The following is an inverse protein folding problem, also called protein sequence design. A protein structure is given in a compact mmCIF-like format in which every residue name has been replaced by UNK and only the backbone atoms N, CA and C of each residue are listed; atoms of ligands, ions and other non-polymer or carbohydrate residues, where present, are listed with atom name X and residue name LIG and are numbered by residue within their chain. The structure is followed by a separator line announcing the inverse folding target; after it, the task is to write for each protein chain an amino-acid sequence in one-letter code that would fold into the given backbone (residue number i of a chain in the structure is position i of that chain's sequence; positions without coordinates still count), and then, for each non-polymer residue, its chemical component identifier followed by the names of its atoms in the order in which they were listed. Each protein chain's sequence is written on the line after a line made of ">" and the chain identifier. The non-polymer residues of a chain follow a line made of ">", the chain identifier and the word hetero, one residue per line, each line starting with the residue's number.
data_IF_048391694639
#
_entry.id   IF_048391694639
#
_cell.length_a   1.000
_cell.length_b   1.000
_cell.length_c   1.000
_cell.angle_alpha   90.00
_cell.angle_beta   90.00
_cell.angle_gamma   90.00
#
_symmetry.space_group_name_H-M   'P 1'
#
loop_
_entity.id
_entity.type
_entity.pdbx_description
1 polymer ?
#
# COMPACT_ATOMS: atom_id res chain seq x y z
N UNK A 1 13.19 -64.04 35.18
CA UNK A 1 13.46 -63.11 35.62
C UNK A 1 11.67 -62.51 34.84
N UNK A 2 11.00 -62.18 35.63
CA UNK A 2 9.51 -61.73 35.67
C UNK A 2 9.26 -59.92 34.74
N UNK A 3 9.15 -60.06 33.96
CA UNK A 3 9.30 -58.37 33.12
C UNK A 3 7.51 -58.34 33.42
N UNK A 4 7.65 -57.12 34.65
CA UNK A 4 6.40 -56.13 34.66
C UNK A 4 5.71 -55.38 33.75
N UNK A 5 4.74 -56.13 33.27
CA UNK A 5 4.03 -55.17 32.78
C UNK A 5 3.71 -53.84 33.45
N UNK A 6 4.03 -52.99 33.00
CA UNK A 6 3.83 -51.67 33.54
C UNK A 6 2.15 -51.17 32.33
N UNK A 7 1.05 -51.37 33.41
CA UNK A 7 -0.21 -51.11 33.04
C UNK A 7 -0.14 -49.43 32.80
N UNK A 8 0.02 -48.66 31.64
CA UNK A 8 -0.07 -47.50 31.53
C UNK A 8 -1.73 -47.56 32.03
N UNK A 9 -2.23 -46.96 32.60
CA UNK A 9 -3.62 -46.06 33.38
C UNK A 9 -3.30 -44.98 32.76
N UNK A 10 -4.18 -45.31 30.82
CA UNK A 10 -4.42 -43.80 30.28
C UNK A 10 -5.96 -43.88 30.89
N UNK A 11 -5.81 -42.68 31.88
CA UNK A 11 -6.61 -41.65 32.91
C UNK A 11 -6.98 -40.76 31.46
N UNK A 12 -8.28 -41.26 30.74
CA UNK A 12 -9.00 -40.43 29.91
C UNK A 12 -9.58 -39.32 30.97
N UNK A 13 -9.01 -38.42 31.31
CA UNK A 13 -9.29 -37.51 31.79
C UNK A 13 -10.65 -36.85 30.37
N UNK A 14 -11.50 -37.21 30.20
CA UNK A 14 -12.07 -36.37 28.76
C UNK A 14 -12.87 -35.65 29.73
N UNK A 15 -12.63 -34.14 29.16
CA UNK A 15 -13.55 -33.09 29.20
C UNK A 15 -14.49 -33.88 28.12
N UNK A 16 -15.59 -33.93 28.86
CA UNK A 16 -16.74 -34.05 28.43
C UNK A 16 -16.96 -33.19 26.65
N UNK A 17 -17.16 -34.16 25.22
CA UNK A 17 -17.19 -32.88 24.37
C UNK A 17 -18.76 -32.39 24.44
N UNK A 18 -18.55 -31.11 24.04
CA UNK A 18 -19.47 -30.33 24.14
C UNK A 18 -20.72 -30.65 22.79
N UNK A 19 -21.55 -30.90 23.33
CA UNK A 19 -22.50 -31.19 22.33
C UNK A 19 -24.10 -29.95 21.69
N UNK A 20 -23.59 -28.77 21.07
CA UNK A 20 -24.72 -28.08 21.32
C UNK A 20 -25.64 -27.59 19.77
N UNK A 21 -26.93 -27.48 20.02
CA UNK A 21 -27.71 -27.40 18.83
C UNK A 21 -27.71 -25.86 18.60
N UNK A 22 -26.27 -25.99 17.26
CA UNK A 22 -26.55 -24.46 16.65
C UNK A 22 -27.18 -24.33 14.73
N UNK A 23 -28.25 -23.79 15.41
CA UNK A 23 -29.25 -23.87 14.34
C UNK A 23 -28.50 -22.77 12.85
N UNK A 24 -28.89 -23.04 11.87
CA UNK A 24 -28.08 -21.66 11.26
C UNK A 24 -28.78 -20.47 11.21
N UNK A 25 -27.71 -19.63 10.71
CA UNK A 25 -28.50 -18.22 10.76
C UNK A 25 -29.78 -18.02 9.70
N UNK A 26 -30.80 -17.38 9.87
CA UNK A 26 -32.03 -17.28 9.15
C UNK A 26 -31.81 -16.61 7.89
N UNK A 27 -32.10 -16.92 6.60
CA UNK A 27 -32.38 -16.06 5.55
C UNK A 27 -32.56 -14.70 5.56
N UNK A 28 -32.15 -13.90 4.57
CA UNK A 28 -33.13 -12.97 4.66
C UNK A 28 -34.28 -12.62 4.66
N UNK A 29 -35.12 -13.58 3.40
CA UNK A 29 -36.50 -13.76 3.23
C UNK A 29 -37.18 -13.89 4.75
N UNK A 30 -36.88 -14.75 5.61
CA UNK A 30 -37.32 -15.43 6.48
C UNK A 30 -36.93 -14.17 7.86
N UNK A 31 -35.81 -13.68 8.02
CA UNK A 31 -35.36 -12.40 9.03
C UNK A 31 -36.72 -10.95 8.79
N UNK A 32 -37.13 -11.10 7.56
CA UNK A 32 -37.93 -9.75 7.02
C UNK A 32 -39.61 -10.33 7.41
N UNK A 33 -39.71 -11.56 7.02
CA UNK A 33 -41.42 -12.12 7.71
C UNK A 33 -41.05 -11.87 9.04
N UNK A 34 -40.19 -12.25 10.07
CA UNK A 34 -40.40 -12.44 11.00
C UNK A 34 -40.20 -10.92 11.75
N UNK A 35 -39.33 -10.02 11.33
CA UNK A 35 -39.56 -8.59 11.84
C UNK A 35 -40.82 -8.07 11.64
N UNK A 36 -41.25 -8.22 10.77
CA UNK A 36 -42.79 -7.77 10.16
C UNK A 36 -44.34 -8.69 10.80
N UNK A 37 -43.88 -9.83 10.99
CA UNK A 37 -45.03 -11.09 11.34
C UNK A 37 -44.87 -10.93 12.85
N UNK A 38 -43.65 -11.08 14.05
CA UNK A 38 -42.87 -11.40 14.64
C UNK A 38 -42.13 -11.04 15.47
N UNK A 39 -41.39 -9.90 15.92
CA UNK A 39 -40.52 -8.79 16.14
C UNK A 39 -39.68 -9.91 17.40
N UNK A 40 -40.55 -10.08 18.32
CA UNK A 40 -40.00 -11.06 19.49
C UNK A 40 -39.74 -11.99 19.36
N UNK A 41 -40.19 -12.93 18.09
CA UNK A 41 -39.36 -14.02 18.57
C UNK A 41 -38.30 -13.99 17.32
N UNK A 42 -37.98 -13.07 16.56
CA UNK A 42 -36.13 -12.64 16.16
C UNK A 42 -36.02 -12.11 17.41
N UNK A 43 -35.97 -11.30 17.93
CA UNK A 43 -35.11 -10.68 18.94
C UNK A 43 -34.64 -11.95 19.87
N UNK A 44 -35.37 -12.80 20.56
CA UNK A 44 -35.39 -13.81 21.68
C UNK A 44 -34.41 -15.13 20.74
N UNK A 45 -34.23 -15.30 19.49
CA UNK A 45 -33.65 -16.06 18.04
C UNK A 45 -32.09 -15.39 18.28
N UNK A 46 -32.10 -13.73 18.44
CA UNK A 46 -30.74 -13.24 18.35
C UNK A 46 -29.99 -13.36 19.66
N UNK A 47 -31.11 -13.16 20.73
CA UNK A 47 -30.97 -13.30 22.49
C UNK A 47 -29.36 -14.55 22.73
N UNK A 48 -30.63 -15.64 21.64
CA UNK A 48 -30.45 -17.39 22.28
C UNK A 48 -28.76 -17.34 21.23
N UNK A 49 -28.68 -16.92 19.96
CA UNK A 49 -27.15 -17.13 19.35
C UNK A 49 -26.31 -16.23 20.42
N UNK A 50 -26.22 -15.26 21.08
CA UNK A 50 -25.62 -14.02 21.57
C UNK A 50 -25.47 -15.11 22.97
N UNK A 51 -26.37 -15.27 23.65
CA UNK A 51 -25.78 -16.60 24.59
C UNK A 51 -24.98 -17.84 24.23
N UNK A 52 -25.01 -18.68 23.36
CA UNK A 52 -24.32 -19.42 22.54
C UNK A 52 -22.35 -18.63 22.43
N UNK A 53 -22.73 -17.98 21.57
CA UNK A 53 -21.30 -17.21 21.45
C UNK A 53 -20.34 -16.94 22.78
N UNK A 54 -21.10 -16.45 23.30
CA UNK A 54 -20.61 -15.74 24.75
C UNK A 54 -20.34 -16.79 25.63
N UNK A 55 -21.25 -18.23 25.80
CA UNK A 55 -20.77 -19.60 26.06
C UNK A 55 -19.62 -20.03 25.59
N UNK A 56 -19.77 -20.45 24.69
CA UNK A 56 -18.52 -20.58 23.54
C UNK A 56 -16.95 -19.49 23.68
N UNK A 57 -17.16 -18.57 23.91
CA UNK A 57 -15.64 -17.72 23.95
C UNK A 57 -15.40 -18.06 25.43
N UNK A 58 -15.90 -18.75 26.62
CA UNK A 58 -15.89 -18.79 27.61
C UNK A 58 -14.62 -19.93 28.04
N UNK A 59 -13.81 -20.03 28.69
CA UNK A 59 -12.49 -21.11 28.69
C UNK A 59 -12.18 -21.60 27.56
N UNK A 60 -12.21 -22.73 27.76
CA UNK A 60 -11.48 -23.74 26.49
C UNK A 60 -13.04 -24.65 25.70
N UNK A 61 -14.02 -23.54 25.56
CA UNK A 61 -15.00 -24.45 25.27
C UNK A 61 -15.43 -24.45 23.82
N UNK A 62 -14.37 -24.03 22.86
CA UNK A 62 -14.65 -23.99 21.44
C UNK A 62 -13.76 -25.24 21.35
N UNK A 63 -12.78 -25.57 21.83
CA UNK A 63 -12.00 -26.50 22.07
C UNK A 63 -12.61 -28.04 22.45
N UNK A 64 -13.17 -27.75 22.97
CA UNK A 64 -14.34 -29.15 23.50
C UNK A 64 -15.51 -29.52 22.70
N UNK A 65 -15.36 -28.70 21.63
CA UNK A 65 -16.89 -29.21 21.14
C UNK A 65 -16.86 -30.20 19.80
N UNK A 66 -17.81 -31.58 20.24
CA UNK A 66 -17.83 -32.28 19.32
C UNK A 66 -17.48 -31.81 17.45
N UNK A 67 -17.25 -33.35 17.04
CA UNK A 67 -17.02 -32.95 15.71
C UNK A 67 -18.13 -32.51 14.94
N UNK A 68 -18.81 -33.16 15.31
CA UNK A 68 -20.69 -32.68 14.81
C UNK A 68 -21.15 -30.97 15.09
N UNK A 69 -21.14 -30.40 16.11
CA UNK A 69 -21.46 -29.22 16.93
C UNK A 69 -20.24 -28.23 16.23
N UNK A 70 -19.14 -28.84 15.63
CA UNK A 70 -18.17 -27.76 15.20
C UNK A 70 -18.37 -27.70 13.82
N UNK A 71 -18.98 -28.64 13.21
CA UNK A 71 -19.41 -28.54 11.26
C UNK A 71 -20.65 -27.77 11.33
N UNK A 72 -21.61 -27.92 12.30
CA UNK A 72 -22.82 -26.67 12.52
C UNK A 72 -22.38 -25.29 13.05
N UNK A 73 -21.33 -25.05 13.62
CA UNK A 73 -20.57 -23.81 13.86
C UNK A 73 -20.56 -23.17 12.67
N UNK A 74 -19.34 -24.02 11.71
CA UNK A 74 -18.64 -23.33 10.08
C UNK A 74 -19.92 -23.19 9.46
N UNK A 75 -21.05 -24.34 9.28
CA UNK A 75 -21.95 -23.73 8.79
C UNK A 75 -22.92 -22.41 8.87
N UNK A 76 -22.72 -22.15 10.07
CA UNK A 76 -23.39 -21.31 10.72
C UNK A 76 -22.76 -20.52 10.60
N UNK A 77 -21.06 -20.26 11.00
CA UNK A 77 -20.57 -18.83 10.53
C UNK A 77 -20.66 -18.58 8.79
N UNK A 78 -20.49 -19.33 7.86
CA UNK A 78 -20.52 -19.17 6.25
C UNK A 78 -21.87 -18.51 6.39
N UNK A 79 -23.06 -19.09 6.79
CA UNK A 79 -24.53 -18.82 6.43
C UNK A 79 -24.97 -17.03 7.06
N UNK A 80 -24.11 -16.73 8.46
CA UNK A 80 -23.87 -15.48 8.73
C UNK A 80 -23.32 -14.49 8.17
N UNK A 81 -21.74 -15.10 8.10
CA UNK A 81 -20.93 -14.05 7.06
C UNK A 81 -22.05 -13.72 6.11
N UNK A 82 -22.85 -14.42 4.91
CA UNK A 82 -22.93 -13.86 3.47
C UNK A 82 -24.30 -13.16 3.91
N UNK A 83 -25.12 -13.86 4.69
CA UNK A 83 -26.58 -12.84 5.06
C UNK A 83 -26.48 -11.54 5.48
N UNK A 84 -25.57 -11.37 6.41
CA UNK A 84 -25.02 -9.65 6.66
C UNK A 84 -24.44 -9.51 5.97
N UNK A 85 -23.24 -10.06 5.02
CA UNK A 85 -22.82 -8.84 3.81
C UNK A 85 -23.78 -8.63 2.55
N UNK A 86 -24.74 -9.64 2.16
CA UNK A 86 -25.90 -9.38 1.63
C UNK A 86 -26.88 -8.38 1.68
N UNK A 87 -26.98 -8.46 3.23
CA UNK A 87 -28.14 -7.22 3.93
C UNK A 87 -27.53 -5.65 3.90
N UNK A 88 -25.91 -5.90 4.29
CA UNK A 88 -25.18 -4.16 3.99
C UNK A 88 -25.97 -3.35 2.41
N UNK A 89 -26.70 -2.71 2.41
CA UNK A 89 -27.13 -1.45 1.45
C UNK A 89 -28.80 -1.92 1.35
N UNK A 90 -29.23 -2.99 1.88
CA UNK A 90 -31.18 -3.17 1.50
C UNK A 90 -31.86 -2.61 2.68
N UNK A 91 -32.76 -2.18 2.53
CA UNK A 91 -33.58 -1.28 3.12
C UNK A 91 -34.67 -1.65 4.18
N UNK A 92 -33.88 -2.73 5.08
CA UNK A 92 -34.20 -3.16 6.27
C UNK A 92 -33.93 -2.56 7.36
N UNK A 93 -33.85 -1.45 7.82
CA UNK A 93 -33.58 -1.01 8.53
C UNK A 93 -34.65 -0.09 9.07
N UNK A 94 -35.61 0.09 7.84
CA UNK A 94 -36.92 0.69 8.28
C UNK A 94 -37.61 -0.20 9.09
N UNK A 95 -38.20 -0.42 10.29
CA UNK A 95 -38.38 -1.03 10.92
C UNK A 95 -37.45 -1.81 12.32
N UNK A 96 -36.92 -2.17 12.34
CA UNK A 96 -35.83 -2.96 13.08
C UNK A 96 -36.07 -2.11 14.54
N UNK A 97 -36.87 -2.60 15.67
CA UNK A 97 -36.27 -2.46 17.32
C UNK A 97 -35.10 -2.02 17.57
N UNK A 98 -34.87 -1.07 18.53
CA UNK A 98 -33.41 -0.92 19.34
C UNK A 98 -33.08 -2.01 19.75
N UNK A 99 -33.37 -2.78 20.23
CA UNK A 99 -33.17 -3.87 20.97
C UNK A 99 -32.99 -5.09 20.21
N UNK A 100 -33.26 -5.04 18.86
CA UNK A 100 -32.80 -6.41 18.09
C UNK A 100 -31.70 -5.63 17.37
N UNK A 101 -31.55 -4.22 17.60
CA UNK A 101 -30.21 -3.89 16.51
C UNK A 101 -28.63 -3.68 17.41
N UNK A 102 -29.07 -3.63 18.87
CA UNK A 102 -28.18 -3.97 20.60
C UNK A 102 -28.05 -5.21 19.94
N UNK A 103 -29.06 -6.20 20.25
CA UNK A 103 -28.42 -7.57 20.51
C UNK A 103 -27.84 -8.40 19.04
N UNK A 104 -27.94 -7.82 17.44
CA UNK A 104 -27.02 -7.63 16.57
C UNK A 104 -25.58 -7.30 16.71
N UNK A 105 -25.69 -5.86 17.38
CA UNK A 105 -24.65 -5.58 17.17
C UNK A 105 -23.43 -5.92 18.21
N UNK A 106 -23.98 -6.82 19.85
CA UNK A 106 -23.38 -7.77 20.06
C UNK A 106 -22.77 -9.24 19.48
N UNK A 107 -24.01 -9.39 18.82
CA UNK A 107 -23.68 -11.00 18.06
C UNK A 107 -22.53 -10.39 16.95
N UNK A 108 -22.49 -9.67 16.40
CA UNK A 108 -21.15 -9.22 15.41
C UNK A 108 -19.74 -8.92 16.07
N UNK A 109 -19.80 -8.55 17.34
CA UNK A 109 -18.54 -8.99 18.59
C UNK A 109 -18.42 -9.74 19.03
N UNK A 110 -19.28 -10.55 19.25
CA UNK A 110 -18.95 -12.26 19.55
C UNK A 110 -18.72 -13.42 18.25
N UNK A 111 -19.05 -12.75 17.70
CA UNK A 111 -18.49 -13.74 15.97
C UNK A 111 -17.22 -13.81 16.07
N UNK A 112 -17.24 -11.79 15.39
CA UNK A 112 -15.64 -11.72 15.35
C UNK A 112 -14.40 -12.11 16.31
N UNK A 113 -14.96 -11.86 17.64
CA UNK A 113 -14.03 -12.76 18.44
C UNK A 113 -13.62 -14.01 18.31
N UNK A 114 -14.67 -14.80 18.32
CA UNK A 114 -13.89 -16.54 17.87
C UNK A 114 -13.42 -16.47 17.42
N UNK A 115 -13.76 -15.63 15.73
CA UNK A 115 -13.44 -15.60 14.66
C UNK A 115 -11.46 -15.36 14.64
N UNK A 116 -11.25 -14.08 15.61
CA UNK A 116 -9.76 -14.40 16.17
C UNK A 116 -9.61 -15.39 16.78
N UNK A 117 -9.84 -15.67 17.70
CA UNK A 117 -9.86 -16.57 18.94
C UNK A 117 -9.06 -18.28 17.47
N UNK A 118 -10.20 -18.52 17.34
CA UNK A 118 -9.71 -19.60 16.06
C UNK A 118 -9.17 -19.26 15.16
N UNK A 119 -9.10 -18.71 14.24
CA UNK A 119 -8.39 -18.31 13.22
C UNK A 119 -9.83 -18.62 12.06
N UNK A 120 -9.04 -18.24 10.74
CA UNK A 120 -9.85 -18.60 9.36
C UNK A 120 -9.76 -20.13 9.01
N UNK A 121 -8.15 -20.80 9.38
CA UNK A 121 -8.29 -22.26 9.02
C UNK A 121 -9.13 -23.11 9.75
N UNK A 122 -9.08 -22.73 10.80
CA UNK A 122 -9.60 -23.80 11.88
C UNK A 122 -11.28 -23.63 11.83
N UNK A 123 -12.23 -22.54 11.41
CA UNK A 123 -13.62 -22.27 10.81
C UNK A 123 -13.64 -22.20 9.53
N UNK A 124 -12.84 -22.90 9.24
CA UNK A 124 -12.94 -23.05 7.10
C UNK A 124 -13.44 -21.96 6.44
N UNK A 125 -13.12 -20.61 7.08
CA UNK A 125 -13.11 -19.59 5.86
C UNK A 125 -11.98 -19.24 5.14
N UNK A 126 -12.62 -19.76 3.66
CA UNK A 126 -12.55 -18.93 2.31
C UNK A 126 -12.70 -18.77 1.70
N UNK A 127 -12.65 -18.24 0.32
CA UNK A 127 -13.04 -18.22 -0.73
C UNK A 127 -14.51 -16.50 -0.28
N UNK A 128 -15.36 -16.64 -0.82
CA UNK A 128 -16.66 -16.32 -0.93
C UNK A 128 -16.72 -15.89 0.80
N UNK A 129 -16.40 -16.80 2.01
CA UNK A 129 -16.97 -16.64 3.27
C UNK A 129 -16.00 -15.39 3.60
N UNK A 130 -14.56 -15.82 3.11
CA UNK A 130 -13.45 -14.70 3.54
C UNK A 130 -13.94 -13.29 2.81
N UNK A 131 -14.31 -13.54 1.38
CA UNK A 131 -15.01 -11.86 1.13
C UNK A 131 -15.70 -11.59 1.97
N UNK A 132 -16.97 -12.09 2.31
CA UNK A 132 -17.87 -11.64 3.20
C UNK A 132 -17.80 -11.33 4.59
N UNK A 133 -16.69 -12.40 5.29
CA UNK A 133 -15.89 -11.67 6.64
C UNK A 133 -15.17 -10.60 5.68
N UNK A 134 -14.14 -10.03 5.38
CA UNK A 134 -13.79 -8.21 4.95
C UNK A 134 -15.38 -7.70 4.89
N UNK A 135 -16.46 -8.01 4.18
CA UNK A 135 -17.45 -7.01 3.75
C UNK A 135 -17.70 -6.22 5.27
N UNK A 136 -18.28 -7.52 5.86
CA UNK A 136 -18.70 -7.11 7.19
C UNK A 136 -17.92 -6.53 8.49
N UNK A 137 -16.73 -6.71 8.44
CA UNK A 137 -16.21 -6.29 9.50
C UNK A 137 -14.80 -5.02 8.81
N UNK A 138 -14.23 -5.02 7.62
CA UNK A 138 -13.17 -4.30 7.66
C UNK A 138 -13.20 -2.82 7.74
N UNK A 139 -14.80 -2.38 7.46
CA UNK A 139 -14.93 -0.78 7.96
C UNK A 139 -14.54 -0.35 9.45
N UNK A 140 -15.24 -1.65 10.15
CA UNK A 140 -14.81 -1.27 11.87
C UNK A 140 -12.93 -1.65 12.42
N UNK A 141 -13.15 -2.45 11.72
CA UNK A 141 -11.94 -3.56 12.18
C UNK A 141 -10.82 -3.75 11.16
N UNK A 142 -9.71 -2.83 10.45
CA UNK A 142 -8.97 -3.13 9.00
C UNK A 142 -7.98 -3.42 9.63
N UNK A 143 -7.32 -3.48 10.65
CA UNK A 143 -6.05 -4.00 11.20
C UNK A 143 -6.40 -5.38 11.77
N UNK A 144 -7.54 -5.71 12.65
CA UNK A 144 -7.88 -7.23 12.93
C UNK A 144 -7.71 -8.01 11.33
N UNK A 145 -8.46 -7.47 10.42
CA UNK A 145 -8.84 -8.01 9.09
C UNK A 145 -7.77 -7.86 8.73
N UNK A 146 -6.53 -7.31 8.51
CA UNK A 146 -5.35 -7.48 7.61
C UNK A 146 -4.20 -8.59 8.56
N UNK A 147 -4.61 -8.42 9.51
CA UNK A 147 -4.30 -9.40 10.35
C UNK A 147 -4.05 -10.56 10.20
N UNK A 148 -5.52 -11.36 10.26
CA UNK A 148 -6.23 -12.10 9.77
C UNK A 148 -5.89 -13.05 8.46
N UNK A 149 -5.70 -12.08 7.51
CA UNK A 149 -5.43 -12.28 6.19
C UNK A 149 -3.96 -12.61 5.75
N UNK A 150 -3.11 -11.86 6.31
CA UNK A 150 -1.35 -12.00 6.33
C UNK A 150 -1.03 -13.18 7.40
N UNK A 151 -1.62 -13.37 8.24
CA UNK A 151 -1.32 -14.75 9.52
C UNK A 151 -0.74 -13.92 10.32
N UNK A 152 -0.41 -12.07 10.65
CA UNK A 152 0.10 -11.75 11.65
C UNK A 152 -0.45 -11.56 12.99
N UNK A 153 -1.90 -11.90 12.99
CA UNK A 153 -2.79 -12.10 13.86
C UNK A 153 -3.19 -13.65 14.18
N UNK A 154 -2.10 -14.40 14.79
CA UNK A 154 -2.12 -15.73 15.43
C UNK A 154 -3.21 -16.39 16.52
N UNK A 155 -3.94 -17.49 15.71
CA UNK A 155 -5.05 -17.78 16.57
C UNK A 155 -4.56 -18.02 18.01
N UNK A 156 -5.63 -18.47 19.06
CA UNK A 156 -4.93 -18.96 20.39
C UNK A 156 -5.29 -20.01 20.19
N UNK A 157 -6.51 -20.60 19.47
CA UNK A 157 -6.97 -22.06 19.79
C UNK A 157 -6.32 -22.43 17.82
N UNK A 158 -5.90 -23.96 17.94
CA UNK A 158 -5.24 -24.72 16.88
C UNK A 158 -4.00 -23.67 16.51
N UNK A 159 -3.19 -23.39 17.38
CA UNK A 159 -1.71 -23.18 16.51
C UNK A 159 -0.72 -23.51 15.80
N UNK A 160 -1.04 -24.90 15.86
CA UNK A 160 0.16 -26.22 15.09
C UNK A 160 -0.07 -26.02 13.68
N UNK A 161 -1.30 -25.10 13.24
CA UNK A 161 -1.41 -24.95 11.92
C UNK A 161 -0.92 -23.73 11.69
N UNK A 162 0.19 -23.48 10.65
CA UNK A 162 0.07 -21.95 10.18
C UNK A 162 -0.61 -21.11 9.67
N UNK A 163 -1.32 -20.18 9.91
CA UNK A 163 -1.89 -19.29 9.58
C UNK A 163 -1.25 -18.54 8.10
N UNK A 164 -0.93 -19.19 6.67
CA UNK A 164 -1.02 -19.19 5.54
C UNK A 164 -1.20 -17.55 5.01
N UNK A 165 -0.62 -16.46 4.63
CA UNK A 165 -0.86 -15.62 4.04
C UNK A 165 -1.71 -15.82 2.85
N UNK A 166 -3.29 -14.85 2.94
CA UNK A 166 -4.47 -15.16 2.01
C UNK A 166 -4.39 -13.91 1.61
N UNK A 167 -3.62 -13.21 0.71
CA UNK A 167 -3.73 -11.68 0.29
C UNK A 167 -3.43 -12.47 -1.44
N UNK A 168 -2.84 -13.23 -1.79
CA UNK A 168 -3.72 -13.80 -3.12
C UNK A 168 -4.64 -14.46 -3.65
N UNK A 169 -5.47 -14.95 -2.57
CA UNK A 169 -6.84 -15.79 -2.82
C UNK A 169 -7.25 -14.68 -2.91
N UNK A 170 -7.02 -13.56 -1.89
CA UNK A 170 -8.43 -12.12 -1.87
C UNK A 170 -8.46 -11.54 -3.93
N UNK A 171 -6.97 -11.42 -4.16
CA UNK A 171 -7.03 -11.02 -5.11
C UNK A 171 -7.94 -12.12 -6.62
N UNK A 172 -7.46 -13.07 -6.40
CA UNK A 172 -8.36 -14.47 -6.97
C UNK A 172 -10.02 -13.80 -7.10
N UNK A 173 -9.97 -13.55 -5.58
CA UNK A 173 -11.45 -14.09 -6.13
C UNK A 173 -12.28 -12.31 -6.41
N UNK A 174 -11.21 -11.18 -6.08
CA UNK A 174 -11.89 -10.48 -6.93
C UNK A 174 -11.61 -10.27 -8.02
N UNK A 175 -10.69 -10.97 -8.93
CA UNK A 175 -10.42 -10.63 -9.62
C UNK A 175 -11.56 -11.96 -10.55
N UNK A 176 -12.08 -12.67 -10.02
CA UNK A 176 -13.33 -13.93 -10.50
C UNK A 176 -14.89 -13.06 -10.00
N UNK A 177 -14.93 -11.89 -9.12
CA UNK A 177 -15.99 -11.49 -9.19
C UNK A 177 -16.20 -10.37 -10.08
N UNK A 178 -14.87 -9.65 -10.55
CA UNK A 178 -15.30 -8.66 -11.58
C UNK A 178 -15.56 -9.66 -13.27
N UNK A 179 -14.57 -10.69 -13.26
CA UNK A 179 -14.76 -10.76 -14.29
C UNK A 179 -16.60 -12.10 -14.67
N UNK A 180 -16.91 -12.19 -13.37
CA UNK A 180 -18.57 -13.07 -13.49
C UNK A 180 -19.25 -11.51 -13.11
N UNK A 181 -19.14 -10.17 -13.60
CA UNK A 181 -20.16 -9.41 -13.18
C UNK A 181 -20.82 -9.21 -11.95
N UNK A 182 -20.59 -9.55 -11.31
CA UNK A 182 -20.87 -9.89 -9.39
C UNK A 182 -20.52 -8.66 -8.24
N UNK A 183 -19.17 -8.03 -8.95
CA UNK A 183 -18.62 -6.73 -8.34
C UNK A 183 -18.92 -6.15 -8.24
N UNK A 184 -19.75 -4.99 -7.18
CA UNK A 184 -19.89 -4.06 -6.67
C UNK A 184 -19.62 -3.10 -6.23
N UNK A 185 -20.32 -1.33 -6.03
CA UNK A 185 -19.86 -0.56 -4.94
C UNK A 185 -18.99 -0.88 -4.01
N UNK A 186 -20.44 -1.79 -3.08
CA UNK A 186 -19.59 -2.19 -1.83
C UNK A 186 -18.77 -2.92 -1.69
N UNK A 187 -18.43 -3.68 -2.49
CA UNK A 187 -16.48 -4.44 -3.02
C UNK A 187 -15.28 -3.35 -3.08
N UNK A 188 -15.65 -2.30 -3.98
CA UNK A 188 -14.80 -1.48 -4.28
C UNK A 188 -14.65 -1.10 -2.82
N UNK A 189 -15.47 -0.32 -1.67
CA UNK A 189 -15.30 0.41 -0.83
C UNK A 189 -14.44 -0.61 0.33
N UNK A 190 -14.66 -1.94 0.58
CA UNK A 190 -14.28 -2.76 1.32
C UNK A 190 -12.79 -2.75 0.73
N UNK A 191 -11.97 -2.85 -0.43
CA UNK A 191 -11.06 -2.82 -0.98
C UNK A 191 -10.78 -1.42 -0.53
N UNK A 192 -10.76 -0.48 -0.77
CA UNK A 192 -10.66 1.00 -0.04
C UNK A 192 -10.26 0.88 1.34
N UNK A 193 -11.32 0.43 2.02
CA UNK A 193 -11.19 0.09 3.30
C UNK A 193 -10.50 -0.92 4.15
N UNK A 194 -9.71 -1.95 3.05
CA UNK A 194 -8.78 -3.08 3.28
C UNK A 194 -7.02 -2.22 3.05
N UNK A 195 -7.11 -1.76 2.31
CA UNK A 195 -5.86 -1.12 2.04
C UNK A 195 -5.56 0.91 2.33
N UNK A 196 -6.69 1.17 2.86
CA UNK A 196 -6.74 2.83 3.06
C UNK A 196 -6.90 3.25 4.35
N UNK A 197 -7.91 2.32 4.48
CA UNK A 197 -8.02 2.80 5.93
C UNK A 197 -7.19 2.88 7.26
N UNK A 198 -7.47 4.57 7.52
CA UNK A 198 -6.26 5.06 8.59
C UNK A 198 -6.53 4.03 9.70
N UNK A 199 -5.31 3.55 10.33
CA UNK A 199 -4.84 3.01 11.33
C UNK A 199 -3.95 3.60 12.38
N UNK A 200 -3.85 3.13 13.48
CA UNK A 200 -2.95 3.29 14.41
C UNK A 200 -1.04 2.72 14.07
N UNK A 201 -1.47 1.57 13.21
CA UNK A 201 -0.12 0.75 12.80
C UNK A 201 -0.04 1.44 10.96
N UNK A 202 1.29 0.96 10.69
CA UNK A 202 2.06 1.22 9.45
C UNK A 202 1.14 -0.06 8.60
N UNK A 203 0.83 0.28 7.48
CA UNK A 203 -0.36 -0.52 6.84
C UNK A 203 0.43 -1.51 5.97
N UNK A 204 1.46 -2.28 6.55
CA UNK A 204 2.33 -3.06 5.83
C UNK A 204 1.72 -4.30 4.97
N UNK A 205 0.42 -4.70 5.31
CA UNK A 205 -1.07 -5.32 4.59
C UNK A 205 -0.97 -4.86 3.13
N UNK A 206 -1.15 -3.62 3.10
CA UNK A 206 -0.98 -2.52 1.73
C UNK A 206 -0.08 -2.57 0.82
N UNK A 207 1.13 -2.74 1.64
CA UNK A 207 3.16 -3.09 0.78
C UNK A 207 2.85 -4.21 0.04
N UNK A 208 2.52 -5.35 0.78
CA UNK A 208 2.82 -6.73 0.40
C UNK A 208 1.55 -7.61 -0.29
N UNK A 209 0.48 -6.50 -0.43
CA UNK A 209 -1.16 -7.09 -1.10
C UNK A 209 -0.92 -6.12 -2.37
N UNK A 210 0.08 -5.46 -2.30
CA UNK A 210 0.44 -4.52 -4.02
C UNK A 210 1.63 -5.81 -4.50
N UNK A 211 1.55 -6.62 -5.77
CA UNK A 211 2.67 -7.67 -6.10
C UNK A 211 2.52 -7.46 -7.58
N UNK A 212 3.22 -7.69 -8.36
CA UNK A 212 3.45 -7.55 -9.79
C UNK A 212 2.26 -8.26 -10.65
N UNK A 213 2.27 -9.29 -9.60
CA UNK A 213 0.77 -10.84 -10.47
C UNK A 213 -0.28 -9.73 -10.18
N UNK A 214 -0.87 -8.78 -9.15
CA UNK A 214 -1.78 -8.19 -8.74
C UNK A 214 -1.70 -7.08 -9.78
N UNK A 215 -0.74 -6.75 -10.28
CA UNK A 215 -0.66 -5.35 -11.63
C UNK A 215 -0.82 -6.35 -12.88
N UNK A 216 -0.39 -7.35 -13.26
CA UNK A 216 -0.83 -8.31 -14.49
C UNK A 216 -2.23 -8.63 -14.40
N UNK A 217 -2.76 -8.95 -13.17
CA UNK A 217 -4.21 -8.97 -13.13
C UNK A 217 -4.94 -8.15 -13.09
N UNK A 218 -4.81 -6.82 -13.01
CA UNK A 218 -5.37 -5.77 -13.50
C UNK A 218 -5.45 -4.78 -14.75
N UNK A 219 -4.25 -5.08 -15.35
CA UNK A 219 -4.08 -4.75 -16.53
C UNK A 219 -4.65 -5.59 -17.59
N UNK A 220 -4.49 -7.27 -17.80
CA UNK A 220 -5.65 -8.19 -18.36
C UNK A 220 -7.21 -7.62 -18.12
N UNK A 221 -7.54 -7.85 -17.07
CA UNK A 221 -9.27 -6.78 -17.12
C UNK A 221 -9.30 -5.84 -17.55
N UNK A 222 -8.14 -4.74 -17.81
CA UNK A 222 -8.21 -3.77 -17.95
C UNK A 222 -8.46 -3.73 -19.77
N UNK A 223 -7.40 -4.96 -20.24
CA UNK A 223 -7.24 -5.11 -21.63
C UNK A 223 -7.31 -3.44 -22.54
N UNK A 224 -6.83 -2.47 -22.14
CA UNK A 224 -6.35 -1.28 -22.83
C UNK A 224 -7.81 -0.31 -22.92
N UNK A 225 -8.74 -0.81 -21.97
CA UNK A 225 -9.69 0.09 -21.84
C UNK A 225 -10.72 -0.75 -22.29
N UNK A 226 -10.86 -1.75 -23.05
CA UNK A 226 -11.91 -2.21 -23.67
C UNK A 226 -12.48 -4.10 -23.04
N UNK A 227 -11.72 -4.06 -21.98
CA UNK A 227 -11.95 -5.19 -20.90
C UNK A 227 -13.65 -5.07 -20.54
N UNK A 228 -14.19 -6.03 -20.06
CA UNK A 228 -15.46 -5.75 -19.51
C UNK A 228 -15.48 -5.53 -18.29
N UNK A 229 -13.93 -5.66 -17.36
CA UNK A 229 -13.57 -4.82 -15.99
C UNK A 229 -12.87 -3.59 -16.15
N UNK A 230 -12.88 -2.77 -16.89
CA UNK A 230 -11.54 -1.50 -17.27
C UNK A 230 -12.78 -0.56 -16.32
N UNK A 231 -13.45 -0.46 -15.92
CA UNK A 231 -14.09 0.30 -14.60
C UNK A 231 -13.54 0.06 -13.93
N UNK A 232 -13.57 -1.13 -12.92
CA UNK A 232 -13.15 -2.06 -12.04
C UNK A 232 -11.76 -1.79 -11.72
N UNK A 233 -10.68 -2.41 -13.09
CA UNK A 233 -9.63 -2.43 -13.07
C UNK A 233 -8.56 -1.07 -12.52
N UNK A 234 -9.35 -0.08 -13.52
CA UNK A 234 -8.73 1.25 -12.94
C UNK A 234 -9.07 1.70 -11.81
N UNK A 235 -9.85 1.86 -11.11
CA UNK A 235 -10.75 1.91 -9.86
C UNK A 235 -9.63 1.01 -8.70
N UNK A 236 -9.47 -0.08 -9.27
CA UNK A 236 -8.55 -0.66 -7.87
C UNK A 236 -6.98 -0.57 -7.98
N UNK A 237 -6.50 -0.10 -9.14
CA UNK A 237 -5.01 0.51 -9.40
C UNK A 237 -5.13 1.82 -9.02
N UNK A 238 -6.14 2.72 -8.90
CA UNK A 238 -5.74 3.97 -8.13
C UNK A 238 -5.79 3.55 -6.57
N UNK A 239 -6.86 2.69 -6.13
CA UNK A 239 -7.17 2.58 -4.50
C UNK A 239 -5.49 1.49 -4.35
N UNK A 240 -5.01 1.31 -5.03
CA UNK A 240 -3.66 0.04 -4.93
C UNK A 240 -2.63 0.90 -4.66
N UNK A 241 -2.61 1.95 -6.21
CA UNK A 241 -1.12 3.31 -5.97
C UNK A 241 -1.02 3.98 -5.13
N UNK A 242 -2.19 4.47 -4.33
CA UNK A 242 -2.43 5.45 -3.64
C UNK A 242 -2.22 4.66 -1.75
N UNK A 243 -2.20 3.38 -1.65
CA UNK A 243 -2.19 2.85 -0.26
C UNK A 243 -1.04 2.48 -0.12
N UNK A 244 -0.08 2.37 -1.37
CA UNK A 244 1.84 1.77 -1.11
C UNK A 244 2.43 3.50 -0.79
N UNK A 245 3.95 2.91 -0.71
CA UNK A 245 5.11 3.64 -0.81
C UNK A 245 5.28 3.48 -1.75
N UNK A 246 6.21 5.36 -2.29
CA UNK A 246 6.96 5.01 -3.48
C UNK A 246 8.49 4.21 -3.81
N UNK A 247 8.43 3.09 -2.39
CA UNK A 247 9.71 2.55 -2.57
C UNK A 247 9.09 0.83 -2.62
N UNK A 248 7.89 0.67 -2.32
CA UNK A 248 7.17 -0.40 -3.12
C UNK A 248 6.77 -0.26 -4.70
N UNK A 249 7.00 0.78 -4.82
CA UNK A 249 6.57 0.69 -6.21
C UNK A 249 7.44 0.95 -7.14
N UNK A 250 9.27 1.03 -6.92
CA UNK A 250 10.19 0.95 -7.03
C UNK A 250 10.66 -0.42 -7.22
N UNK A 251 10.42 -1.53 -6.40
CA UNK A 251 10.10 -2.74 -5.87
C UNK A 251 9.90 -3.58 -7.44
N UNK A 252 8.12 -3.12 -7.29
CA UNK A 252 7.28 -3.91 -7.99
C UNK A 252 7.53 -3.22 -9.67
N UNK A 253 8.06 -2.47 -9.74
CA UNK A 253 8.76 -1.79 -11.35
C UNK A 253 9.57 -2.97 -11.86
N UNK A 254 10.17 -2.87 -10.78
CA UNK A 254 11.79 -4.36 -10.79
C UNK A 254 11.43 -5.35 -11.33
N UNK A 255 10.29 -5.89 -10.31
CA UNK A 255 10.13 -7.33 -10.78
C UNK A 255 9.20 -7.08 -11.69
N UNK A 256 8.46 -6.47 -11.93
CA UNK A 256 8.20 -6.36 -13.67
C UNK A 256 9.02 -6.19 -15.24
N UNK A 257 10.56 -6.34 -14.41
CA UNK A 257 11.08 -5.47 -15.57
C UNK A 257 11.34 -4.17 -16.02
N UNK A 258 10.00 -2.92 -15.67
CA UNK A 258 10.28 -1.96 -15.93
C UNK A 258 11.34 -0.91 -15.43
N UNK A 259 12.15 -0.56 -17.00
CA UNK A 259 13.58 0.24 -16.93
C UNK A 259 13.20 1.54 -17.53
N UNK A 260 12.38 1.15 -18.26
CA UNK A 260 12.04 2.55 -19.61
C UNK A 260 10.47 2.77 -20.16
N UNK A 261 10.41 3.79 -21.03
CA UNK A 261 9.22 3.70 -21.14
C UNK A 261 8.76 2.55 -22.55
N UNK A 262 9.33 1.90 -22.73
CA UNK A 262 8.94 0.68 -23.85
C UNK A 262 8.76 -0.63 -23.15
N UNK A 263 9.86 -0.76 -21.68
CA UNK A 263 8.67 -1.65 -21.18
C UNK A 263 8.21 -1.15 -20.08
N UNK A 264 7.65 -0.12 -20.00
CA UNK A 264 6.21 0.36 -19.35
C UNK A 264 5.56 0.44 -20.02
N UNK A 265 5.27 0.76 -21.64
CA UNK A 265 4.33 0.24 -22.79
C UNK A 265 3.58 -1.01 -22.87
N UNK A 266 4.36 -1.84 -22.15
CA UNK A 266 4.14 -3.46 -21.55
C UNK A 266 2.59 -2.98 -20.96
N UNK A 267 3.13 -2.85 -19.67
CA UNK A 267 1.71 -1.76 -18.85
C UNK A 267 0.80 -0.62 -18.78
N UNK A 268 0.14 -0.54 -19.90
CA UNK A 268 -0.52 0.96 -20.15
C UNK A 268 -1.04 1.40 -18.93
N UNK A 269 -1.90 0.10 -18.05
CA UNK A 269 -2.82 1.21 -17.32
C UNK A 269 -1.93 1.58 -15.65
N UNK A 270 -0.52 0.72 -15.84
CA UNK A 270 0.32 1.53 -14.86
C UNK A 270 0.60 2.63 -15.69
N UNK A 271 1.31 2.66 -16.61
CA UNK A 271 1.80 3.34 -16.94
C UNK A 271 0.70 4.74 -17.22
N UNK A 272 0.04 4.73 -18.11
CA UNK A 272 -1.19 6.08 -17.58
C UNK A 272 -1.22 6.51 -15.72
N UNK A 273 -1.20 5.76 -15.30
CA UNK A 273 -1.32 5.86 -13.96
C UNK A 273 0.22 6.85 -13.17
N UNK A 274 1.04 6.24 -13.60
CA UNK A 274 2.22 6.64 -13.06
C UNK A 274 2.56 8.32 -13.53
N UNK A 275 2.28 8.18 -14.57
CA UNK A 275 2.02 9.90 -15.46
C UNK A 275 1.09 10.76 -14.83
N UNK A 276 0.62 10.16 -14.24
CA UNK A 276 -0.72 11.21 -13.72
C UNK A 276 -0.30 12.27 -12.53
N UNK A 277 -0.07 13.24 -12.74
CA UNK A 277 0.14 14.27 -11.84
C UNK A 277 -0.53 14.53 -10.92
N UNK A 278 -1.39 13.50 -10.56
CA UNK A 278 -2.58 13.27 -8.79
C UNK A 278 -1.29 12.46 -8.25
N UNK A 279 -1.30 11.32 -9.00
CA UNK A 279 0.19 10.90 -8.04
C UNK A 279 1.30 11.08 -7.51
N UNK A 280 2.01 12.37 -8.97
CA UNK A 280 3.02 12.88 -8.27
C UNK A 280 2.88 13.99 -7.17
N UNK A 281 1.19 14.17 -6.75
CA UNK A 281 1.30 15.23 -5.71
C UNK A 281 1.28 14.59 -4.41
N UNK A 282 0.81 12.90 -4.82
CA UNK A 282 1.17 12.41 -3.38
C UNK A 282 1.97 11.43 -2.95
N UNK A 283 2.56 11.15 -4.11
CA UNK A 283 3.88 10.95 -4.03
C UNK A 283 5.20 11.59 -4.78
N UNK A 284 5.52 12.74 -4.14
CA UNK A 284 6.61 13.56 -4.78
C UNK A 284 8.22 12.63 -5.01
N UNK A 285 8.37 11.75 -4.00
CA UNK A 285 9.97 11.16 -4.49
C UNK A 285 9.22 10.12 -5.11
N UNK A 286 8.59 10.03 -6.04
CA UNK A 286 8.39 8.83 -6.78
C UNK A 286 9.38 9.48 -8.82
N UNK A 287 9.38 10.58 -9.13
CA UNK A 287 10.27 11.50 -9.70
C UNK A 287 11.55 10.88 -9.37
N UNK A 288 12.27 11.52 -8.65
CA UNK A 288 13.29 11.23 -7.97
C UNK A 288 13.69 9.40 -7.96
N UNK A 289 12.61 8.68 -8.20
CA UNK A 289 13.00 7.21 -8.01
C UNK A 289 13.17 6.58 -8.94
N UNK A 290 12.10 7.28 -9.66
CA UNK A 290 11.75 6.72 -11.25
C UNK A 290 12.14 7.70 -12.47
N UNK A 291 13.70 7.58 -12.41
CA UNK A 291 14.24 8.45 -13.35
C UNK A 291 13.88 8.54 -14.68
N UNK A 292 13.34 7.72 -15.38
CA UNK A 292 12.65 7.29 -16.63
C UNK A 292 11.29 7.96 -16.66
N UNK A 293 10.62 8.01 -16.07
CA UNK A 293 9.44 9.17 -15.80
C UNK A 293 10.00 10.91 -16.10
N UNK A 294 10.98 11.30 -15.56
CA UNK A 294 11.27 12.97 -16.39
C UNK A 294 11.13 13.07 -17.67
N UNK A 295 10.92 12.96 -18.20
CA UNK A 295 11.20 13.39 -19.29
C UNK A 295 9.93 14.48 -19.96
N UNK A 296 9.08 15.05 -18.93
CA UNK A 296 8.21 15.94 -19.38
C UNK A 296 9.48 17.49 -18.71
N UNK A 297 10.64 17.22 -18.57
CA UNK A 297 11.91 18.66 -17.92
C UNK A 297 12.79 18.56 -19.63
N UNK A 298 12.09 17.77 -20.40
CA UNK A 298 12.72 18.31 -22.06
C UNK A 298 11.62 18.80 -22.97
N UNK A 299 10.75 19.54 -22.38
CA UNK A 299 9.53 20.26 -22.68
C UNK A 299 10.58 21.41 -23.87
N UNK A 300 10.38 21.29 -24.97
CA UNK A 300 10.64 22.51 -26.07
C UNK A 300 10.40 23.87 -26.10
N UNK A 301 10.75 24.12 -24.60
CA UNK A 301 10.73 25.46 -24.34
C UNK A 301 11.35 25.98 -25.30
N UNK A 302 11.64 26.89 -26.19
CA UNK A 302 12.42 27.71 -27.28
C UNK A 302 12.81 28.96 -25.66
N UNK A 303 13.69 29.07 -25.23
CA UNK A 303 14.47 30.09 -24.72
C UNK A 303 14.42 30.42 -23.05
N UNK A 304 15.05 29.01 -22.21
CA UNK A 304 15.06 29.34 -21.07
C UNK A 304 16.36 28.46 -20.40
N UNK A 305 17.14 29.36 -19.82
CA UNK A 305 18.39 28.45 -19.25
C UNK A 305 18.29 27.60 -18.08
N UNK A 306 18.83 26.12 -18.77
CA UNK A 306 18.87 25.38 -18.52
C UNK A 306 19.67 25.14 -16.96
N UNK A 307 18.88 25.25 -16.06
CA UNK A 307 19.46 24.94 -14.64
C UNK A 307 20.20 23.13 -14.95
N UNK A 308 21.01 22.62 -15.05
CA UNK A 308 21.36 21.17 -14.91
C UNK A 308 21.92 21.22 -13.39
N UNK A 309 20.87 20.00 -12.61
CA UNK A 309 21.20 20.04 -11.16
C UNK A 309 22.98 18.93 -11.39
N UNK A 310 23.88 19.87 -10.85
CA UNK A 310 25.69 19.37 -10.64
C UNK A 310 25.08 18.32 -9.28
N UNK A 311 25.17 17.12 -9.98
CA UNK A 311 25.57 15.95 -9.16
C UNK A 311 26.95 16.41 -8.75
N UNK A 312 27.20 16.96 -7.24
CA UNK A 312 27.84 16.53 -6.08
C UNK A 312 28.43 15.33 -5.28
N UNK A 313 29.00 14.48 -6.33
CA UNK A 313 29.31 13.44 -5.24
C UNK A 313 29.53 12.09 -5.89
N UNK A 314 30.39 11.90 -6.70
CA UNK A 314 30.79 10.69 -7.64
C UNK A 314 32.03 10.90 -7.90
N UNK A 315 33.49 10.58 -7.98
CA UNK A 315 34.41 10.61 -8.13
C UNK A 315 34.60 9.54 -9.24
N UNK A 316 34.62 10.46 -10.47
CA UNK A 316 35.32 9.69 -11.68
C UNK A 316 36.78 8.39 -12.09
N UNK A 317 35.98 7.84 -12.25
CA UNK A 317 37.15 6.95 -12.62
C UNK A 317 37.63 6.82 -13.63
N UNK A 318 39.35 7.33 -13.40
CA UNK A 318 40.66 7.82 -14.14
C UNK A 318 40.75 6.78 -15.54
N UNK A 319 40.94 5.50 -15.22
CA UNK A 319 41.24 4.72 -16.31
C UNK A 319 40.38 4.36 -17.02
N UNK A 320 38.48 4.34 -16.46
CA UNK A 320 37.53 4.25 -18.09
C UNK A 320 38.09 5.90 -18.57
N UNK A 321 38.32 7.35 -17.93
CA UNK A 321 37.90 8.21 -18.39
C UNK A 321 39.38 8.21 -19.38
N UNK A 322 40.59 7.65 -19.59
CA UNK A 322 41.81 7.60 -20.01
C UNK A 322 41.42 6.90 -21.12
N UNK A 323 40.87 5.55 -21.02
CA UNK A 323 40.45 4.84 -22.01
C UNK A 323 39.27 5.53 -23.24
N UNK A 324 38.89 6.53 -22.94
CA UNK A 324 37.24 6.86 -23.50
C UNK A 324 38.28 8.03 -23.97
N UNK A 325 39.54 8.94 -23.63
CA UNK A 325 40.29 10.35 -24.36
C UNK A 325 41.32 9.06 -25.44
N UNK A 326 41.25 7.88 -25.40
CA UNK A 326 42.14 7.45 -26.38
C UNK A 326 40.85 6.87 -27.76
N UNK A 327 40.09 7.11 -27.32
CA UNK A 327 39.20 6.53 -28.15
C UNK A 327 38.58 7.25 -29.06
N UNK A 328 38.39 9.04 -28.44
CA UNK A 328 37.78 9.88 -29.04
C UNK A 328 38.42 10.82 -28.85
N UNK A 329 39.93 11.40 -29.36
CA UNK A 329 40.78 12.56 -29.35
C UNK A 329 39.91 13.84 -29.26
N UNK A 330 38.86 13.80 -29.94
CA UNK A 330 38.02 15.39 -30.90
C UNK A 330 37.43 15.72 -29.46
N UNK A 331 37.01 15.51 -28.31
CA UNK A 331 36.48 15.75 -27.24
C UNK A 331 36.99 15.89 -25.80
N UNK A 332 37.04 17.08 -25.42
CA UNK A 332 37.55 17.39 -23.84
C UNK A 332 37.44 16.55 -22.40
N UNK A 333 38.52 16.25 -21.85
CA UNK A 333 38.52 15.68 -20.66
C UNK A 333 37.46 16.05 -20.11
N UNK A 334 36.87 17.16 -19.61
CA UNK A 334 35.87 17.79 -19.17
C UNK A 334 34.49 17.18 -19.60
N UNK A 335 34.20 17.16 -20.95
CA UNK A 335 32.94 16.39 -21.79
C UNK A 335 32.80 14.98 -21.29
N UNK A 336 34.15 14.44 -21.69
CA UNK A 336 34.36 12.97 -21.40
C UNK A 336 33.73 12.44 -19.61
N UNK A 337 33.78 13.15 -18.85
CA UNK A 337 34.28 12.73 -17.69
C UNK A 337 32.56 13.20 -17.70
N UNK A 338 31.99 14.21 -17.81
CA UNK A 338 30.72 14.68 -17.64
C UNK A 338 29.60 13.41 -18.02
N UNK A 339 29.76 13.05 -19.24
CA UNK A 339 29.38 11.88 -19.95
C UNK A 339 29.55 10.60 -19.34
N UNK A 340 30.73 10.14 -18.29
CA UNK A 340 30.54 9.03 -17.65
C UNK A 340 30.11 9.44 -16.80
N UNK A 341 29.68 10.26 -15.87
CA UNK A 341 28.85 10.46 -14.51
C UNK A 341 27.61 10.58 -14.96
N UNK A 342 27.00 10.89 -16.07
CA UNK A 342 25.57 10.88 -16.75
C UNK A 342 25.11 9.09 -17.18
N UNK A 343 25.96 8.16 -17.14
CA UNK A 343 25.98 6.98 -17.51
C UNK A 343 26.73 6.24 -16.14
N UNK A 344 26.82 6.30 -14.83
CA UNK A 344 27.16 5.84 -13.71
C UNK A 344 27.88 4.92 -13.90
N UNK A 345 29.27 5.22 -14.62
CA UNK A 345 30.42 5.03 -14.83
C UNK A 345 31.18 3.44 -15.43
N UNK A 346 29.77 3.59 -16.74
CA UNK A 346 29.79 2.76 -17.79
C UNK A 346 30.61 2.83 -19.06
N UNK A 347 31.98 2.44 -19.10
CA UNK A 347 31.90 2.96 -20.46
C UNK A 347 31.53 2.31 -21.84
N UNK A 348 31.01 1.22 -22.01
CA UNK A 348 30.51 0.05 -23.28
C UNK A 348 29.13 1.18 -23.54
N UNK A 349 28.68 1.80 -22.50
CA UNK A 349 27.67 2.12 -22.86
C UNK A 349 27.87 3.53 -23.49
N UNK A 350 28.51 3.99 -22.44
CA UNK A 350 29.27 5.39 -23.27
C UNK A 350 29.64 5.17 -24.69
N UNK A 351 30.33 4.30 -25.02
CA UNK A 351 30.74 4.06 -26.34
C UNK A 351 30.17 3.69 -27.21
N UNK A 352 29.30 3.14 -26.85
CA UNK A 352 28.25 2.61 -27.80
C UNK A 352 27.37 3.91 -27.93
N UNK A 353 27.14 4.79 -27.67
CA UNK A 353 26.35 6.23 -27.39
C UNK A 353 26.75 6.96 -28.45
N UNK A 354 27.95 7.16 -28.01
CA UNK A 354 29.11 8.14 -29.07
C UNK A 354 28.99 7.64 -30.56
N UNK A 355 29.10 6.48 -30.26
CA UNK A 355 29.45 5.62 -31.66
C UNK A 355 27.79 5.69 -32.81
N UNK A 356 26.72 5.77 -31.78
CA UNK A 356 25.69 5.99 -32.57
C UNK A 356 25.26 7.60 -32.81
N UNK A 357 25.18 8.32 -31.67
CA UNK A 357 25.40 9.54 -31.99
C UNK A 357 26.56 11.00 -31.32
N UNK A 358 27.25 11.48 -32.02
CA UNK A 358 28.08 12.35 -31.91
C UNK A 358 28.41 13.50 -31.24
N UNK A 359 26.57 14.01 -31.31
CA UNK A 359 25.97 15.04 -31.00
C UNK A 359 25.85 15.06 -28.85
N UNK A 360 25.82 13.95 -28.64
CA UNK A 360 25.50 14.15 -26.84
C UNK A 360 26.71 14.82 -26.27
N UNK A 361 27.29 14.60 -26.85
CA UNK A 361 29.21 15.02 -25.84
C UNK A 361 29.20 16.55 -26.25
N UNK A 362 28.49 17.18 -27.28
CA UNK A 362 28.20 18.32 -27.74
C UNK A 362 27.41 19.42 -26.89
N UNK A 363 26.60 18.87 -25.89
CA UNK A 363 25.44 19.25 -25.44
C UNK A 363 25.83 19.49 -23.39
N UNK A 364 27.63 19.34 -23.98
CA UNK A 364 28.29 19.25 -22.52
C UNK A 364 29.47 20.65 -23.27
N UNK A 365 29.39 21.83 -21.90
CA UNK A 365 30.39 22.80 -22.18
C UNK A 365 31.94 22.36 -22.20
N UNK A 366 32.43 22.75 -23.38
CA UNK A 366 33.86 22.39 -23.25
C UNK A 366 35.11 22.55 -22.28
N UNK A 367 34.41 23.30 -21.39
CA UNK A 367 35.53 24.01 -20.40
C UNK A 367 34.44 24.38 -19.08
N UNK A 368 35.07 24.13 -17.58
CA UNK A 368 34.24 24.02 -16.31
C UNK A 368 34.13 25.51 -16.68
N UNK A 369 33.02 26.05 -16.11
CA UNK A 369 32.29 27.62 -15.77
C UNK A 369 33.45 28.23 -14.93
N UNK A 370 34.01 29.05 -15.16
CA UNK A 370 34.71 30.16 -14.62
C UNK A 370 33.90 30.73 -13.18
N UNK A 371 34.29 30.17 -12.00
CA UNK A 371 33.79 30.68 -10.87
C UNK A 371 33.61 32.01 -10.88
N UNK A 372 32.49 32.89 -10.83
CA UNK A 372 32.04 34.41 -10.58
C UNK A 372 32.31 34.40 -9.31
N UNK A 373 33.47 34.98 -8.91
CA UNK A 373 34.44 35.21 -7.48
C UNK A 373 33.41 36.47 -7.05
N UNK A 374 32.17 35.81 -6.06
CA UNK A 374 31.44 36.56 -5.33
C UNK A 374 32.96 37.73 -4.31
N UNK A 375 32.74 39.14 -4.85
CA UNK A 375 33.40 39.96 -4.06
C UNK A 375 33.27 39.50 -2.42
N UNK A 376 34.30 39.30 -1.80
CA UNK A 376 34.66 39.46 -0.73
C UNK A 376 33.62 40.65 0.17
N UNK A 377 33.44 40.73 1.18
CA UNK A 377 32.74 41.63 2.04
C UNK A 377 34.06 41.80 2.93
N UNK A 378 34.37 43.54 2.43
CA UNK A 378 35.31 43.98 3.11
C UNK A 378 35.11 44.75 4.86
N UNK A 379 36.04 43.81 5.39
CA UNK A 379 35.81 43.56 6.73
C UNK A 379 36.01 45.87 7.42
N UNK A 380 35.32 46.10 8.31
CA UNK A 380 35.59 46.99 8.94
C UNK A 380 37.28 47.67 8.91
N UNK A 381 37.57 48.54 8.67
CA UNK A 381 39.24 49.11 8.88
C UNK A 381 39.39 50.37 8.28
N UNK A 382 38.77 51.55 8.90
CA UNK A 382 38.62 52.86 8.48
C UNK A 382 38.83 54.00 9.91
N UNK A 383 39.61 52.99 10.98
CA UNK A 383 39.49 54.17 11.80
C UNK A 383 41.45 54.85 11.51
N UNK A 384 41.83 56.43 11.74
CA UNK A 384 43.15 56.28 11.46
C UNK A 384 43.09 57.04 9.86
N UNK A 385 42.53 58.49 9.44
CA UNK A 385 43.29 59.48 8.94
C UNK A 385 42.33 60.28 9.09
N UNK A 386 41.35 61.06 9.52
CA UNK A 386 40.95 62.72 9.31
C UNK A 386 41.56 63.72 10.63
N UNK A 387 42.61 63.52 11.34
CA UNK A 387 43.16 64.29 12.02
C UNK A 387 44.25 65.31 10.93
N UNK A 388 43.97 66.80 10.65
CA UNK A 388 44.72 67.69 9.34
C UNK A 388 43.83 67.64 8.18
N UNK A 389 43.27 68.33 8.39
CA UNK A 389 43.30 69.29 7.18
C UNK A 389 42.21 70.28 6.88
N UNK A 390 41.19 70.42 7.96
CA UNK A 390 40.15 71.64 7.94
C UNK A 390 40.78 72.56 8.50
N UNK A 391 42.13 73.45 8.59
CA UNK A 391 42.62 74.61 8.35
C UNK A 391 42.46 74.98 7.32
N UNK A 392 41.92 76.31 7.09
CA UNK A 392 42.06 77.43 6.40
C UNK A 392 41.15 77.52 4.72
N UNK A 393 40.17 78.18 4.75
CA UNK A 393 39.56 79.52 3.81
C UNK A 393 38.55 79.46 3.98
N UNK A 394 37.99 80.66 4.54
CA UNK A 394 36.24 81.47 4.15
C UNK A 394 36.23 82.67 4.93
N UNK A 395 37.30 83.67 4.77
CA UNK A 395 36.57 84.73 5.27
C UNK A 395 35.65 85.45 5.11
N UNK A 396 35.47 86.41 6.03
CA UNK A 396 34.61 86.97 6.33
C UNK A 396 34.14 88.35 7.62
N UNK A 397 34.91 89.40 7.41
CA UNK A 397 34.88 90.41 7.82
C UNK A 397 33.29 91.02 8.22
N UNK A 398 33.04 90.83 9.59
CA UNK A 398 32.58 92.48 10.06
C UNK A 398 31.81 92.88 11.04
N UNK A 399 32.54 93.55 12.28
CA UNK A 399 32.12 94.88 13.24
C UNK A 399 31.46 94.65 14.58
N UNK A 400 32.47 95.28 15.08
CA UNK A 400 32.24 96.08 16.65
C UNK A 400 31.92 95.95 17.78
N UNK A 401 33.36 95.92 18.84
CA UNK A 401 33.02 97.07 19.59
C UNK A 401 34.33 97.16 20.57
N UNK A 402 34.75 98.57 20.68
CA UNK A 402 36.08 98.57 21.50
C UNK A 402 37.78 97.93 21.35
#
# INVERSE_FOLDING_TARGET
>A
MLSRYNRVIEINGGNADISLPIVKFPPFKLRAQLIEKDPVVWLHLIETYVAYFEYLMQGANVELLDESTLDHLRLFLRTYLHEIADEEGKLLSLGINHDVSEQLYLLKGWIFSLIKKCGLLHLQIFGDSLWNLIKVYVRRNPDSIRGLIDGSLKPRINTQRVQLDKSYQVQQHLKQLIESGKFKRIDLRCVEDLLSAKSMQPNKFAENFFTANWIEILEALWAKGQGRGHKEARELIIISLFSVSADRLLKITKELGISNFETLALYPLLGTMLINEGVHKRLPDLKSKLLFLNLGGLSMDEGDHMSYPISSGTEVNEEQLSALMELFPQFSKYQLSQTLLAYDNNIELVTNKIFEDPTIIEAFPREPAEEEVEPVSDGDNASFTEELSILDRGDSYKKIKS
#
